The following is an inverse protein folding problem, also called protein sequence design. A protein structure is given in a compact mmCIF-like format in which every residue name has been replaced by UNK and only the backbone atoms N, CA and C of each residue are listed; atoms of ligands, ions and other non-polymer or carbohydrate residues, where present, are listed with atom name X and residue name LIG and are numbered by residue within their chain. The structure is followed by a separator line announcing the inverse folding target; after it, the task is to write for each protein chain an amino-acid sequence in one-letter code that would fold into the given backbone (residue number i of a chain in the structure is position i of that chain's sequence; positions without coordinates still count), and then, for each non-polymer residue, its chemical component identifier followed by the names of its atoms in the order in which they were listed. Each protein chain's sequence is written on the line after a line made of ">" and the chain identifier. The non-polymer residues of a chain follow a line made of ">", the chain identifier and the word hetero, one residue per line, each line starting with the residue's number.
data_IF_498909287469
#
_entry.id   IF_498909287469
#
_cell.length_a   1.000
_cell.length_b   1.000
_cell.length_c   1.000
_cell.angle_alpha   90.00
_cell.angle_beta   90.00
_cell.angle_gamma   90.00
#
_symmetry.space_group_name_H-M   'P 1'
#
loop_
_entity.id
_entity.type
_entity.pdbx_description
1 polymer ?
#
# COMPACT_ATOMS: atom_id res chain seq x y z
N UNK A 1 7.08 -19.27 -0.01
CA UNK A 1 7.17 -17.33 0.30
C UNK A 1 8.41 -16.67 1.12
N UNK A 2 8.68 -15.55 0.63
CA UNK A 2 9.70 -14.80 1.82
C UNK A 2 8.75 -14.03 2.57
N UNK A 3 9.12 -14.03 3.76
CA UNK A 3 8.67 -13.12 4.76
C UNK A 3 9.48 -12.03 5.27
N UNK A 4 9.55 -11.05 4.61
CA UNK A 4 10.70 -10.04 5.12
C UNK A 4 10.04 -9.16 6.38
N UNK A 5 10.34 -9.15 7.34
CA UNK A 5 9.72 -8.64 8.30
C UNK A 5 11.15 -6.98 8.44
N UNK A 6 10.44 -5.75 8.11
CA UNK A 6 11.26 -4.69 8.21
C UNK A 6 10.92 -3.69 9.49
N UNK A 7 11.64 -4.56 10.94
CA UNK A 7 11.77 -3.82 11.84
C UNK A 7 12.88 -2.86 11.89
N UNK A 8 12.20 -1.55 11.44
CA UNK A 8 13.03 -0.19 11.88
C UNK A 8 14.44 -0.51 12.09
N UNK A 9 15.56 -0.32 10.76
CA UNK A 9 16.88 0.15 11.15
C UNK A 9 17.11 0.41 9.75
N UNK A 10 17.95 1.68 9.69
CA UNK A 10 19.07 1.73 9.13
C UNK A 10 18.90 2.32 7.61
N UNK A 11 19.31 3.36 7.26
CA UNK A 11 19.60 4.11 6.11
C UNK A 11 20.71 3.05 5.30
N UNK A 12 20.77 1.72 4.55
CA UNK A 12 21.25 1.16 3.58
C UNK A 12 21.13 1.64 1.89
N UNK A 13 22.47 2.51 1.80
CA UNK A 13 22.56 3.03 0.66
C UNK A 13 22.20 2.25 -0.79
N UNK A 14 21.08 2.35 -1.15
CA UNK A 14 21.47 1.49 -2.19
C UNK A 14 20.91 2.57 -3.23
N UNK A 15 21.47 2.35 -4.60
CA UNK A 15 21.87 3.62 -5.51
C UNK A 15 20.38 4.04 -5.77
N UNK A 16 20.68 5.42 -5.66
CA UNK A 16 19.50 5.76 -4.89
C UNK A 16 19.08 6.71 -6.23
N UNK A 17 19.53 7.03 -7.29
CA UNK A 17 19.45 8.30 -7.93
C UNK A 17 17.99 7.96 -8.93
N UNK A 18 17.45 6.56 -9.58
CA UNK A 18 16.73 6.55 -10.18
C UNK A 18 14.95 6.43 -9.38
N UNK A 19 15.48 5.64 -8.73
CA UNK A 19 14.42 5.37 -6.98
C UNK A 19 13.59 7.23 -6.97
N UNK A 20 14.77 7.74 -6.83
CA UNK A 20 14.29 8.97 -6.50
C UNK A 20 14.01 10.10 -7.09
N UNK A 21 13.99 9.55 -8.38
CA UNK A 21 13.89 10.84 -9.83
C UNK A 21 11.69 10.00 -9.69
N UNK A 22 11.63 8.45 -9.63
CA UNK A 22 10.22 8.16 -10.17
C UNK A 22 9.44 8.48 -8.79
N UNK A 23 9.61 8.46 -7.33
CA UNK A 23 9.06 8.88 -6.57
C UNK A 23 8.96 10.29 -6.25
N UNK A 24 9.92 11.22 -6.74
CA UNK A 24 9.70 12.61 -6.72
C UNK A 24 8.63 12.92 -7.82
N UNK A 25 8.61 12.37 -9.25
CA UNK A 25 7.84 12.53 -10.41
C UNK A 25 6.59 12.26 -9.58
N UNK A 26 6.01 11.38 -9.13
CA UNK A 26 4.37 10.67 -8.37
C UNK A 26 4.33 11.47 -7.30
N UNK A 27 4.97 11.79 -6.64
CA UNK A 27 4.74 12.89 -5.45
C UNK A 27 4.51 14.72 -6.39
N UNK A 28 5.14 14.62 -6.91
CA UNK A 28 4.44 16.10 -7.55
C UNK A 28 3.25 16.15 -8.23
N UNK A 29 2.99 14.78 -9.28
CA UNK A 29 1.73 14.63 -10.06
C UNK A 29 0.62 14.05 -8.82
N UNK A 30 1.08 13.94 -7.46
CA UNK A 30 -0.46 13.16 -6.56
C UNK A 30 -0.05 14.29 -5.35
N UNK A 31 0.74 15.31 -5.24
CA UNK A 31 0.96 16.49 -4.66
C UNK A 31 0.32 17.14 -4.78
N UNK A 32 0.48 17.63 -6.10
CA UNK A 32 -0.32 18.89 -7.37
C UNK A 32 -1.27 19.50 -6.64
N UNK A 33 -1.50 20.69 -6.03
CA UNK A 33 -2.98 20.97 -5.64
C UNK A 33 -3.08 20.40 -4.48
N UNK A 34 -1.99 19.64 -3.53
CA UNK A 34 -2.39 19.68 -1.83
C UNK A 34 -2.08 21.08 -0.94
N UNK A 35 -2.88 21.31 0.04
CA UNK A 35 -2.27 22.10 1.28
C UNK A 35 -0.52 21.49 1.52
N UNK A 36 -0.14 22.31 2.07
CA UNK A 36 1.36 21.83 2.68
C UNK A 36 1.39 20.80 3.26
N UNK A 37 0.28 20.92 4.50
CA UNK A 37 -0.02 19.30 5.32
C UNK A 37 -0.18 18.35 4.46
N UNK A 38 -1.43 18.25 3.92
CA UNK A 38 -1.54 17.32 3.28
C UNK A 38 -0.57 16.26 1.98
N UNK A 39 0.41 17.69 1.57
CA UNK A 39 1.51 17.27 0.78
C UNK A 39 2.79 16.14 1.75
N UNK A 40 3.08 16.45 2.64
CA UNK A 40 3.63 15.87 3.81
C UNK A 40 3.17 14.48 4.15
N UNK A 41 1.91 14.15 3.86
CA UNK A 41 1.01 13.09 4.75
C UNK A 41 1.06 12.26 3.64
N UNK A 42 1.05 12.69 2.37
CA UNK A 42 1.52 12.15 0.88
C UNK A 42 2.86 11.53 0.54
N UNK A 43 3.72 12.96 1.11
CA UNK A 43 5.26 12.44 1.01
C UNK A 43 5.81 11.04 1.78
N UNK A 44 4.83 11.31 3.35
CA UNK A 44 5.65 9.94 3.55
C UNK A 44 4.90 8.81 3.57
N UNK A 45 3.49 8.48 2.83
CA UNK A 45 3.21 7.35 2.35
C UNK A 45 3.92 7.14 1.13
N UNK A 46 4.43 7.68 0.06
CA UNK A 46 5.07 7.68 -0.64
C UNK A 46 6.41 7.07 -0.66
N UNK A 47 6.97 8.22 0.03
CA UNK A 47 8.78 8.12 0.09
C UNK A 47 8.96 6.61 1.17
N UNK A 48 8.22 5.86 2.19
CA UNK A 48 8.22 4.97 3.19
C UNK A 48 7.44 3.77 2.05
N UNK A 49 6.24 3.44 1.52
CA UNK A 49 5.72 2.42 1.75
C UNK A 49 6.52 2.12 0.05
N UNK A 50 6.39 2.97 -0.93
CA UNK A 50 6.94 2.72 -2.19
C UNK A 50 8.22 2.89 -2.64
N UNK A 51 9.46 3.42 -1.64
CA UNK A 51 11.09 3.09 -1.93
C UNK A 51 11.19 1.67 -1.61
N UNK A 52 10.40 1.45 -0.54
CA UNK A 52 10.76 -0.10 0.21
C UNK A 52 9.92 -1.45 -0.74
N UNK A 53 9.24 -0.85 -1.13
CA UNK A 53 8.53 -1.91 -2.97
C UNK A 53 9.36 -1.56 -3.88
N UNK A 54 9.94 -1.00 -4.13
CA UNK A 54 10.82 -0.53 -5.29
C UNK A 54 12.30 -1.32 -4.84
N UNK A 55 12.54 -1.55 -3.52
CA UNK A 55 13.82 -2.09 -3.20
C UNK A 55 13.49 -3.72 -3.11
N UNK A 56 12.67 -3.93 -2.63
CA UNK A 56 12.00 -5.16 -2.22
C UNK A 56 11.80 -5.99 -3.75
N UNK A 57 11.69 -5.18 -4.60
CA UNK A 57 11.42 -5.46 -6.28
C UNK A 57 12.65 -5.29 -7.54
N UNK A 58 14.15 -5.21 -6.29
CA UNK A 58 15.15 -4.54 -7.16
C UNK A 58 14.65 -3.72 -7.90
N UNK A 59 13.92 -2.62 -8.28
CA UNK A 59 13.05 -1.56 -9.17
C UNK A 59 12.75 -2.24 -10.06
N UNK A 60 12.60 -3.34 -10.29
CA UNK A 60 11.38 -4.25 -11.43
C UNK A 60 10.22 -3.72 -10.90
N UNK A 61 9.23 -2.95 -11.52
CA UNK A 61 7.77 -3.07 -11.21
C UNK A 61 7.02 -3.44 -12.62
N UNK A 62 7.70 -4.14 -13.98
CA UNK A 62 6.88 -4.25 -15.04
C UNK A 62 6.29 -5.38 -14.58
N UNK A 63 5.02 -5.47 -14.77
CA UNK A 63 3.74 -6.00 -14.99
C UNK A 63 3.53 -7.01 -13.37
N UNK A 64 4.18 -6.67 -12.51
CA UNK A 64 4.25 -7.09 -10.88
C UNK A 64 2.65 -7.10 -10.85
N UNK A 65 2.25 -7.63 -9.89
CA UNK A 65 0.57 -7.66 -9.35
C UNK A 65 1.17 -7.18 -8.03
N UNK A 66 0.66 -6.02 -7.09
CA UNK A 66 0.85 -5.72 -5.71
C UNK A 66 -0.25 -5.79 -4.82
N UNK A 67 -0.48 -6.37 -4.08
CA UNK A 67 -1.70 -6.30 -3.42
C UNK A 67 -1.23 -5.02 -2.01
N UNK A 68 -2.06 -4.10 -1.79
CA UNK A 68 -2.44 -3.16 -0.81
C UNK A 68 -3.21 -3.28 -0.11
N UNK A 69 -2.95 -4.22 1.38
CA UNK A 69 -4.11 -4.48 2.58
C UNK A 69 -3.77 -3.13 3.44
N UNK A 70 -5.47 -2.89 4.10
CA UNK A 70 -5.53 -1.63 4.13
C UNK A 70 -5.05 -0.47 3.87
N UNK A 71 -5.57 -0.26 2.46
CA UNK A 71 -5.05 0.92 1.86
C UNK A 71 -5.76 1.79 2.13
N UNK A 72 -6.22 2.42 2.69
CA UNK A 72 -7.24 3.37 3.23
C UNK A 72 -8.59 3.60 2.20
N UNK A 73 -9.25 5.21 2.26
CA UNK A 73 -10.14 5.43 1.37
C UNK A 73 -10.11 6.65 1.06
N UNK A 74 -10.87 7.40 0.38
CA UNK A 74 -11.63 8.54 0.53
C UNK A 74 -12.41 8.66 1.28
N UNK A 75 -12.22 10.43 2.45
CA UNK A 75 -13.27 10.33 3.10
C UNK A 75 -14.30 10.92 2.06
N UNK A 76 -15.68 9.90 1.95
CA UNK A 76 -16.60 10.00 1.30
C UNK A 76 -17.44 9.91 2.85
N UNK A 77 -17.89 10.83 3.26
CA UNK A 77 -19.38 11.22 3.57
C UNK A 77 -19.05 11.39 5.44
N UNK A 78 -17.77 11.87 6.13
CA UNK A 78 -17.78 12.85 7.29
C UNK A 78 -17.67 11.73 8.51
N UNK A 79 -18.03 10.33 8.10
CA UNK A 79 -17.35 9.19 8.94
C UNK A 79 -15.80 9.07 9.50
N UNK A 80 -14.71 9.87 8.98
CA UNK A 80 -13.83 10.17 9.33
C UNK A 80 -13.96 10.86 10.93
N UNK A 81 -13.77 10.13 12.27
CA UNK A 81 -13.36 10.99 13.25
C UNK A 81 -12.24 11.35 12.60
N UNK A 82 -12.23 12.86 13.45
CA UNK A 82 -10.95 13.92 13.10
C UNK A 82 -10.18 13.57 14.26
N UNK A 83 -9.15 12.56 13.68
CA UNK A 83 -8.45 11.83 14.45
C UNK A 83 -7.25 12.82 14.97
N UNK A 84 -7.43 14.08 16.20
CA UNK A 84 -6.83 14.78 16.95
C UNK A 84 -5.10 15.39 16.49
N UNK A 85 -4.82 15.71 15.58
CA UNK A 85 -3.82 15.74 14.77
C UNK A 85 -3.29 15.41 13.40
N UNK A 86 -4.17 14.38 13.00
CA UNK A 86 -3.76 13.78 11.50
C UNK A 86 -4.74 14.47 10.66
N UNK A 87 -4.36 14.71 9.25
CA UNK A 87 -5.09 15.14 8.01
C UNK A 87 -6.05 13.59 8.10
N UNK A 88 -6.96 13.68 7.10
CA UNK A 88 -7.87 12.86 7.25
C UNK A 88 -7.18 12.35 5.63
N UNK A 89 -6.42 13.03 4.84
CA UNK A 89 -5.86 12.91 4.09
C UNK A 89 -4.40 11.59 3.65
N UNK A 90 -4.26 11.53 5.02
CA UNK A 90 -3.14 10.72 5.28
C UNK A 90 -3.72 9.21 5.12
N UNK A 91 -4.99 8.76 5.40
CA UNK A 91 -5.57 7.63 5.30
C UNK A 91 -6.68 7.12 3.46
N UNK A 92 -5.72 8.12 2.82
CA UNK A 92 -6.09 8.08 1.32
C UNK A 92 -5.28 7.14 0.81
N UNK A 93 -5.50 5.92 -0.38
CA UNK A 93 -4.97 5.08 -1.11
C UNK A 93 -3.87 5.31 -1.78
N UNK A 94 -3.06 6.28 -1.38
CA UNK A 94 -1.78 6.75 -1.81
C UNK A 94 -0.72 6.03 -2.51
N UNK A 95 -0.68 4.90 -1.91
CA UNK A 95 0.47 3.61 -2.75
C UNK A 95 -0.65 3.39 -4.14
N UNK A 96 -1.88 2.51 -3.89
CA UNK A 96 -2.83 2.56 -4.89
C UNK A 96 -3.06 3.61 -6.29
N UNK A 97 -3.06 4.88 -5.92
CA UNK A 97 -3.00 5.59 -7.07
C UNK A 97 -1.74 5.87 -7.37
N UNK A 98 -0.39 5.80 -6.50
CA UNK A 98 0.82 6.25 -6.93
C UNK A 98 0.89 4.97 -8.51
N UNK A 99 0.43 3.75 -7.90
CA UNK A 99 0.92 2.28 -8.56
C UNK A 99 -0.09 2.05 -9.82
N UNK A 100 -1.10 2.60 -9.82
CA UNK A 100 -2.73 2.47 -10.95
C UNK A 100 -1.63 3.99 -11.79
N UNK A 101 -1.09 5.13 -11.44
CA UNK A 101 -0.58 6.07 -12.29
C UNK A 101 0.89 5.31 -13.48
N UNK A 102 0.77 4.69 -12.44
CA UNK A 102 2.15 3.39 -13.45
C UNK A 102 1.48 2.39 -14.41
N UNK A 103 0.58 1.94 -13.96
CA UNK A 103 0.09 1.08 -14.68
C UNK A 103 -0.71 1.58 -15.86
N UNK A 104 -1.49 2.88 -15.59
CA UNK A 104 -2.10 3.57 -16.92
C UNK A 104 -1.19 4.14 -17.71
N UNK A 105 -0.15 4.60 -17.71
CA UNK A 105 0.80 5.54 -17.97
C UNK A 105 2.35 4.74 -18.15
N UNK A 106 2.58 3.67 -18.39
CA UNK A 106 4.22 2.87 -17.78
C UNK A 106 5.68 3.50 -18.92
N UNK A 107 4.56 3.81 -19.94
CA UNK A 107 5.90 5.01 -20.65
C UNK A 107 6.48 6.21 -20.14
N UNK A 108 5.64 6.94 -20.18
CA UNK A 108 5.62 7.87 -19.41
C UNK A 108 6.95 7.93 -17.97
N UNK A 109 6.89 6.78 -17.16
CA UNK A 109 7.59 6.28 -16.49
C UNK A 109 8.61 5.38 -16.68
N UNK A 110 9.24 4.93 -17.98
CA UNK A 110 10.27 4.19 -18.84
C UNK A 110 9.78 2.70 -17.96
N UNK A 111 8.77 2.69 -18.27
CA UNK A 111 8.03 1.20 -18.00
C UNK A 111 7.92 0.82 -19.36
N UNK A 112 7.79 -1.07 -19.59
CA UNK A 112 6.88 -1.31 -21.41
C UNK A 112 5.72 -1.63 -20.86
N UNK A 113 5.84 -1.87 -19.29
CA UNK A 113 4.42 -2.46 -18.52
C UNK A 113 4.54 -1.92 -17.41
N UNK A 114 2.81 -1.35 -16.85
CA UNK A 114 3.29 -1.04 -15.39
C UNK A 114 2.70 -2.08 -14.63
N UNK A 115 3.27 -1.96 -13.22
CA UNK A 115 2.51 -2.69 -12.48
C UNK A 115 0.58 -2.86 -11.81
N UNK A 116 0.23 -3.78 -11.82
CA UNK A 116 -1.52 -3.85 -11.53
C UNK A 116 -1.21 -3.65 -10.06
N UNK A 117 -1.79 -2.83 -9.19
CA UNK A 117 -2.48 -2.17 -7.85
C UNK A 117 -3.75 -3.26 -7.55
N UNK A 118 -3.74 -3.61 -6.17
CA UNK A 118 -5.31 -4.72 -5.59
C UNK A 118 -5.18 -3.64 -4.99
N UNK A 119 -6.06 -2.67 -4.29
CA UNK A 119 -6.57 -1.99 -2.66
C UNK A 119 -7.45 -3.27 -1.61
N UNK A 120 -7.24 -3.29 -0.69
CA UNK A 120 -8.61 -3.69 0.06
C UNK A 120 -8.47 -2.98 1.42
N UNK A 121 -9.53 -2.84 1.62
CA UNK A 121 -9.79 -1.82 3.14
C UNK A 121 -11.00 -2.33 3.19
N UNK A 122 -11.55 -2.04 4.56
CA UNK A 122 -13.10 -2.17 5.00
C UNK A 122 -14.45 -1.13 4.86
N UNK A 123 -13.41 0.18 4.74
CA UNK A 123 -14.16 1.47 4.16
C UNK A 123 -14.05 1.21 1.76
N UNK A 124 -14.84 1.32 1.93
CA UNK A 124 -14.86 1.46 -0.08
C UNK A 124 -14.19 2.82 -0.77
N UNK A 125 -13.28 2.01 -1.26
CA UNK A 125 -12.50 3.11 -2.81
C UNK A 125 -13.13 3.65 -3.30
N UNK A 126 -14.64 4.46 -3.03
CA UNK A 126 -15.33 4.68 -4.09
C UNK A 126 -14.92 5.85 -4.94
N UNK A 127 -15.04 6.13 -6.46
CA UNK A 127 -14.43 6.81 -7.24
C UNK A 127 -12.61 6.35 -7.45
N UNK A 128 -12.50 5.32 -6.89
CA UNK A 128 -10.99 5.23 -7.11
C UNK A 128 -10.98 4.10 -8.74
N UNK A 129 -9.75 4.44 -9.36
CA UNK A 129 -9.89 3.75 -10.94
C UNK A 129 -9.08 2.42 -10.57
N UNK A 130 -8.40 1.92 -9.09
CA UNK A 130 -7.50 0.90 -9.53
C UNK A 130 -8.79 -0.45 -8.85
N UNK A 131 -8.40 -1.83 -9.30
CA UNK A 131 -9.45 -2.83 -8.56
C UNK A 131 -8.74 -2.64 -7.03
N UNK A 132 -10.03 -2.64 -6.50
CA UNK A 132 -10.17 -2.42 -5.53
C UNK A 132 -11.36 -3.46 -4.74
N UNK A 133 -11.41 -3.92 -2.93
CA UNK A 133 -12.43 -4.80 -2.67
C UNK A 133 -12.66 -4.17 -1.19
N UNK A 134 -13.99 -4.13 -1.07
CA UNK A 134 -13.76 -3.72 0.56
C UNK A 134 -13.79 -5.23 1.80
N UNK A 135 -13.12 -5.28 2.33
CA UNK A 135 -12.93 -6.44 3.55
C UNK A 135 -12.91 -6.09 4.33
N UNK A 136 -13.74 -6.72 5.15
CA UNK A 136 -13.24 -6.08 6.95
C UNK A 136 -11.86 -7.90 7.19
N UNK A 137 -10.54 -7.07 6.86
CA UNK A 137 -9.54 -7.76 7.57
C UNK A 137 -9.58 -8.91 8.58
N UNK A 138 -9.84 -8.15 9.59
CA UNK A 138 -10.44 -9.11 10.86
C UNK A 138 -10.99 -9.96 10.93
N UNK A 139 -11.78 -10.42 9.60
CA UNK A 139 -12.85 -11.68 9.68
C UNK A 139 -11.99 -12.65 9.05
N UNK A 140 -12.09 -14.14 9.03
CA UNK A 140 -11.50 -15.37 8.11
C UNK A 140 -12.13 -14.81 6.42
N UNK A 141 -11.67 -15.66 5.75
CA UNK A 141 -11.68 -15.25 3.85
C UNK A 141 -11.68 -14.15 3.62
N UNK A 142 -11.17 -13.07 4.14
CA UNK A 142 -11.40 -11.55 3.81
C UNK A 142 -10.03 -11.64 2.48
N UNK A 143 -9.69 -12.43 2.31
CA UNK A 143 -8.90 -12.76 0.62
C UNK A 143 -9.38 -13.35 -0.20
N UNK A 144 -10.50 -13.84 -0.14
CA UNK A 144 -11.12 -15.42 -0.90
C UNK A 144 -11.12 -15.06 -2.52
N UNK A 145 -11.45 -13.75 -3.05
CA UNK A 145 -11.51 -13.32 -3.71
C UNK A 145 -10.26 -13.22 -4.71
N UNK A 146 -9.55 -13.50 -4.14
CA UNK A 146 -7.36 -13.21 -4.97
C UNK A 146 -7.80 -14.61 -5.35
N UNK A 147 -6.98 -14.44 -6.77
CA UNK A 147 -6.71 -16.44 -7.38
C UNK A 147 -5.20 -16.70 -6.58
N UNK A 148 -4.78 -18.04 -6.28
CA UNK A 148 -4.16 -18.62 -5.69
C UNK A 148 -2.98 -18.27 -6.70
N UNK A 149 -1.88 -18.04 -6.04
CA UNK A 149 -0.35 -17.71 -6.92
C UNK A 149 -0.57 -16.45 -7.78
N UNK A 150 -1.54 -15.49 -7.61
CA UNK A 150 -1.77 -13.96 -8.31
C UNK A 150 -1.17 -12.75 -7.68
N UNK A 151 -0.51 -12.94 -6.73
CA UNK A 151 -0.13 -11.54 -6.32
C UNK A 151 1.76 -12.24 -5.98
N UNK A 152 2.55 -10.75 -6.74
CA UNK A 152 3.89 -10.52 -6.97
C UNK A 152 4.44 -9.81 -4.99
N UNK A 153 3.74 -9.44 -5.00
CA UNK A 153 4.17 -7.95 -4.01
C UNK A 153 3.00 -8.01 -2.59
N UNK A 154 2.62 -8.09 -1.58
CA UNK A 154 1.49 -7.98 -0.91
C UNK A 154 2.43 -7.12 0.31
N UNK A 155 1.71 -5.59 0.56
CA UNK A 155 2.16 -4.61 1.37
C UNK A 155 1.05 -4.78 2.39
N UNK A 156 1.15 -4.42 3.93
CA UNK A 156 0.66 -4.28 4.75
C UNK A 156 0.42 -2.65 5.33
N UNK A 157 -0.45 -2.04 5.30
CA UNK A 157 -0.56 -0.51 5.60
C UNK A 157 -0.97 -0.22 7.05
N UNK A 158 -2.13 -0.92 7.50
CA UNK A 158 -2.55 -1.10 8.06
C UNK A 158 -2.41 -1.02 9.94
N UNK A 159 -1.49 -0.65 10.27
CA UNK A 159 -1.49 -0.95 12.15
C UNK A 159 -1.54 0.17 13.00
N UNK A 160 -1.82 1.30 12.16
CA UNK A 160 -1.60 2.53 12.49
C UNK A 160 -2.98 2.69 12.37
N UNK A 161 -4.14 2.34 11.66
CA UNK A 161 -5.45 3.06 12.06
C UNK A 161 -6.50 2.74 13.09
N UNK A 162 -7.09 3.92 13.58
CA UNK A 162 -7.45 3.65 14.82
C UNK A 162 -8.79 2.96 14.86
N UNK A 163 -9.15 3.27 13.58
CA UNK A 163 -10.30 2.15 12.68
C UNK A 163 -10.33 0.58 13.31
N UNK A 164 -9.08 0.49 12.87
CA UNK A 164 -8.69 -1.15 12.84
C UNK A 164 -8.57 -1.40 14.46
N UNK A 165 -7.78 -0.49 15.32
CA UNK A 165 -7.58 -0.97 16.64
C UNK A 165 -9.06 -0.64 17.59
N UNK A 166 -9.76 -0.30 16.99
CA UNK A 166 -11.28 -0.13 17.73
C UNK A 166 -12.20 -1.61 17.39
N UNK A 167 -11.37 -1.90 16.50
CA UNK A 167 -12.33 -3.38 15.97
C UNK A 167 -12.26 -4.47 16.80
N UNK A 168 -13.07 -5.76 16.77
CA UNK A 168 -12.87 -7.02 17.21
C UNK A 168 -11.81 -7.79 16.24
N UNK A 169 -11.15 -8.38 16.71
CA UNK A 169 -10.14 -9.11 16.07
C UNK A 169 -8.91 -8.48 15.54
N UNK A 170 -8.15 -6.97 16.26
CA UNK A 170 -7.68 -6.44 15.56
C UNK A 170 -5.97 -7.11 16.28
N UNK A 171 -6.22 -7.60 17.09
CA UNK A 171 -4.73 -7.68 18.38
C UNK A 171 -4.36 -9.51 16.52
N UNK A 172 -5.56 -10.06 16.37
CA UNK A 172 -5.11 -11.07 15.65
C UNK A 172 -4.96 -11.04 14.23
N UNK A 173 -5.59 -9.80 13.61
CA UNK A 173 -5.06 -9.49 12.27
C UNK A 173 -4.37 -9.87 11.64
N UNK A 174 -3.01 -9.70 12.06
CA UNK A 174 -2.15 -9.89 11.25
C UNK A 174 -1.95 -11.42 11.31
N UNK A 175 -2.49 -12.16 11.87
CA UNK A 175 -1.95 -13.43 11.79
C UNK A 175 -3.19 -14.25 10.66
N UNK A 176 -4.16 -13.49 10.52
CA UNK A 176 -5.42 -14.04 9.90
C UNK A 176 -4.71 -13.81 8.46
N UNK A 177 -4.27 -12.83 8.12
CA UNK A 177 -4.32 -11.87 7.26
C UNK A 177 -2.98 -12.72 6.57
N UNK A 178 -2.22 -13.24 7.51
CA UNK A 178 -0.71 -13.82 7.23
C UNK A 178 -1.21 -15.78 6.38
N UNK A 179 -1.82 -15.78 7.33
CA UNK A 179 -2.71 -16.86 7.22
C UNK A 179 -3.07 -17.43 5.45
N UNK A 180 -3.85 -16.79 5.10
CA UNK A 180 -4.97 -15.87 3.89
C UNK A 180 -3.14 -15.70 2.56
N UNK A 181 -2.31 -14.82 2.81
CA UNK A 181 -1.35 -14.57 1.46
C UNK A 181 -0.37 -15.42 1.41
N UNK A 182 -0.37 -16.52 1.99
CA UNK A 182 0.49 -17.55 2.13
C UNK A 182 -0.04 -18.50 0.22
N UNK A 183 -1.42 -18.67 -0.02
CA UNK A 183 -1.59 -19.50 -1.09
C UNK A 183 -1.90 -18.37 -1.74
N UNK A 184 -1.90 -16.53 -1.60
CA UNK A 184 -2.29 -15.46 -2.70
C UNK A 184 -1.19 -15.39 -3.15
N UNK A 185 0.01 -15.31 -2.43
CA UNK A 185 1.25 -14.64 -3.32
C UNK A 185 1.87 -15.82 -3.68
N UNK A 186 2.69 -15.39 -5.33
CA UNK A 186 3.42 -15.99 -6.18
C UNK A 186 4.44 -17.35 -5.41
N UNK A 187 4.76 -18.11 -5.62
CA UNK A 187 6.20 -18.67 -5.03
C UNK A 187 6.96 -17.67 -5.42
N UNK A 188 8.09 -17.77 -4.12
CA UNK A 188 8.84 -16.50 -4.22
C UNK A 188 8.60 -15.40 -4.14
N UNK A 189 7.09 -14.91 -4.23
CA UNK A 189 6.94 -13.51 -3.61
C UNK A 189 6.75 -13.31 -2.34
N UNK A 190 6.73 -11.59 -1.85
CA UNK A 190 6.88 -10.59 -1.02
C UNK A 190 6.11 -10.15 0.04
N UNK A 191 6.68 -10.49 1.35
CA UNK A 191 5.66 -10.46 2.29
C UNK A 191 6.19 -8.60 3.17
N UNK A 192 6.09 -7.96 2.51
CA UNK A 192 6.11 -6.23 3.65
C UNK A 192 5.04 -6.29 4.58
N UNK A 193 5.95 -6.57 5.43
CA UNK A 193 5.14 -5.97 6.85
C UNK A 193 5.64 -4.51 7.27
N UNK A 194 4.92 -3.93 7.67
CA UNK A 194 5.53 -2.40 8.45
C UNK A 194 5.62 -2.65 10.06
N UNK A 195 6.80 -3.87 10.22
CA UNK A 195 6.19 -3.56 11.78
C UNK A 195 7.37 -1.81 12.83
N UNK A 196 5.57 -1.32 12.46
CA UNK A 196 6.50 -0.38 14.04
C UNK A 196 5.66 -0.46 15.33
N UNK A 197 5.50 -1.76 15.48
CA UNK A 197 4.63 -2.26 16.53
C UNK A 197 4.81 -3.84 16.58
N UNK A 198 5.88 -3.83 17.30
CA UNK A 198 5.98 -5.56 17.91
C UNK A 198 6.54 -5.44 19.12
#
# INVERSE_FOLDING_TARGET
>A
MRTVYYTKVGHDKISSEQSTDLVEKLMRELGGGLSKKDAIDVDMVLRVAFRKILTLLDHDLEGRVILDLGCGSRPCDGNYQDYSGYSPRRFEPWLCRALHKLETNPEKYGLSQGPHPIGVDIIPQIGEGFESYQRDLTQAKSLDMLPRNSVDLANESFFTSPTLLSMPGSKDVFRTVQAELVPVVKKGGIFLVNSLYQ
#
